data_IF_375326621015
#
_entry.id   IF_375326621015
#
_cell.length_a   1.000
_cell.length_b   1.000
_cell.length_c   1.000
_cell.angle_alpha   90.00
_cell.angle_beta   90.00
_cell.angle_gamma   90.00
#
_symmetry.space_group_name_H-M   'P 1'
#
loop_
_entity.id
_entity.type
_entity.pdbx_description
1 polymer ?
#
# COMPACT_ATOMS: atom_id res chain seq x y z
N UNK A 1 -43.90 15.78 -11.68
CA UNK A 1 -42.34 15.24 -11.23
C UNK A 1 -41.09 15.53 -12.47
N UNK A 2 -39.99 16.66 -11.98
CA UNK A 2 -39.25 16.98 -13.29
C UNK A 2 -37.95 15.97 -12.77
N UNK A 3 -38.26 14.76 -13.58
CA UNK A 3 -37.03 13.15 -13.63
C UNK A 3 -35.80 14.39 -13.68
N UNK A 4 -34.48 14.06 -12.75
CA UNK A 4 -33.46 15.14 -13.57
C UNK A 4 -32.54 13.40 -13.78
N UNK A 5 -31.56 13.74 -14.51
CA UNK A 5 -30.22 13.21 -15.18
C UNK A 5 -29.11 12.87 -13.84
N UNK A 6 -29.07 11.83 -13.41
CA UNK A 6 -27.52 11.63 -12.88
C UNK A 6 -26.90 10.76 -13.16
N UNK A 7 -25.40 10.82 -12.45
CA UNK A 7 -24.52 9.68 -13.09
C UNK A 7 -24.59 8.48 -11.58
N UNK A 8 -25.01 7.40 -12.46
CA UNK A 8 -24.78 6.00 -11.36
C UNK A 8 -23.37 5.74 -10.69
N UNK A 9 -22.86 6.07 -9.31
CA UNK A 9 -22.19 5.78 -8.47
C UNK A 9 -21.17 4.81 -8.73
N UNK A 10 -21.58 3.87 -9.51
CA UNK A 10 -20.89 2.57 -10.15
C UNK A 10 -20.41 2.29 -11.46
N UNK A 11 -21.47 2.33 -12.05
CA UNK A 11 -21.10 2.37 -13.61
C UNK A 11 -20.56 3.90 -14.46
N UNK A 12 -20.83 4.84 -13.86
CA UNK A 12 -21.41 6.13 -14.33
C UNK A 12 -22.29 6.35 -15.63
N UNK A 13 -23.09 5.71 -15.47
CA UNK A 13 -23.95 5.92 -16.77
C UNK A 13 -24.78 6.84 -16.18
N UNK A 14 -25.54 7.67 -17.07
CA UNK A 14 -26.94 8.57 -16.60
C UNK A 14 -27.91 7.50 -16.35
N UNK A 15 -28.68 7.89 -15.07
CA UNK A 15 -29.83 7.10 -14.39
C UNK A 15 -30.66 8.07 -14.25
N UNK A 16 -32.02 7.71 -14.32
CA UNK A 16 -33.46 8.77 -13.57
C UNK A 16 -32.85 9.06 -12.19
N UNK A 17 -33.05 10.37 -11.66
CA UNK A 17 -33.06 11.00 -10.57
C UNK A 17 -34.61 9.57 -9.44
N UNK A 18 -35.35 9.24 -10.19
CA UNK A 18 -36.45 8.12 -9.61
C UNK A 18 -35.52 6.75 -9.65
N UNK A 19 -34.95 6.50 -10.04
CA UNK A 19 -34.65 4.71 -10.42
C UNK A 19 -33.77 4.40 -8.68
N UNK A 20 -34.53 3.12 -8.92
CA UNK A 20 -34.04 2.88 -6.91
C UNK A 20 -33.09 2.04 -7.20
N UNK A 21 -32.61 1.37 -8.65
CA UNK A 21 -32.11 0.29 -8.94
C UNK A 21 -31.13 0.77 -10.43
N UNK A 22 -30.09 1.00 -10.69
CA UNK A 22 -29.31 1.34 -11.81
C UNK A 22 -29.57 0.48 -13.11
N UNK A 23 -29.97 0.42 -14.02
CA UNK A 23 -30.52 -0.20 -15.24
C UNK A 23 -29.77 -0.66 -16.09
N UNK A 24 -27.74 0.01 -15.98
CA UNK A 24 -27.36 -0.45 -16.56
C UNK A 24 -26.15 -1.66 -15.59
N UNK A 25 -26.06 -1.58 -14.59
CA UNK A 25 -25.43 -2.25 -13.69
C UNK A 25 -26.22 -2.93 -12.18
N UNK A 26 -27.01 -2.49 -12.29
CA UNK A 26 -28.04 -3.51 -10.92
C UNK A 26 -27.78 -3.02 -9.49
N UNK A 27 -27.45 -1.77 -9.17
CA UNK A 27 -26.92 -0.93 -8.15
C UNK A 27 -27.90 -0.08 -7.69
N UNK A 28 -28.49 -0.83 -6.27
CA UNK A 28 -29.52 -0.16 -5.60
C UNK A 28 -29.03 1.30 -5.11
N UNK A 29 -29.71 2.10 -4.98
CA UNK A 29 -29.86 3.44 -4.24
C UNK A 29 -29.89 3.14 -2.73
N UNK A 30 -29.88 2.62 -2.19
CA UNK A 30 -30.67 2.68 -0.87
C UNK A 30 -30.03 2.13 -0.12
N UNK A 31 -28.62 2.50 0.48
CA UNK A 31 -27.21 2.64 1.34
C UNK A 31 -26.73 4.17 1.67
N UNK A 32 -27.47 5.24 1.82
CA UNK A 32 -27.01 6.47 2.75
C UNK A 32 -25.65 6.10 3.67
N UNK A 33 -25.75 4.82 3.82
CA UNK A 33 -25.02 5.10 5.59
C UNK A 33 -24.02 3.87 5.12
N UNK A 34 -24.67 3.23 4.56
CA UNK A 34 -23.20 1.89 4.26
C UNK A 34 -22.06 2.01 3.03
N UNK A 35 -22.05 2.98 2.83
CA UNK A 35 -21.11 3.48 1.59
C UNK A 35 -19.45 3.76 2.65
N UNK A 36 -19.75 3.78 3.44
CA UNK A 36 -18.57 4.34 4.49
C UNK A 36 -18.11 2.97 4.71
N UNK A 37 -18.87 1.95 4.96
CA UNK A 37 -18.59 0.16 5.46
C UNK A 37 -18.01 -0.72 4.47
N UNK A 38 -19.17 -0.45 3.16
CA UNK A 38 -18.92 -1.54 2.18
C UNK A 38 -17.76 -1.33 1.29
N UNK A 39 -16.67 -0.78 1.79
CA UNK A 39 -15.17 -1.27 1.10
C UNK A 39 -14.75 -2.47 0.57
N UNK A 40 -15.59 -3.85 0.82
CA UNK A 40 -15.65 -4.80 0.72
C UNK A 40 -16.18 -5.94 -0.12
N UNK A 41 -16.56 -5.22 -0.93
CA UNK A 41 -17.31 -5.91 -2.13
C UNK A 41 -17.81 -5.37 -4.07
N UNK A 42 -16.81 -5.26 -4.28
CA UNK A 42 -16.59 -6.48 -5.31
C UNK A 42 -14.61 -6.39 -6.02
N UNK A 43 -14.45 -7.47 -5.73
CA UNK A 43 -13.14 -7.89 -6.37
C UNK A 43 -13.00 -7.60 -7.92
N UNK A 44 -12.61 -6.54 -7.95
CA UNK A 44 -12.02 -6.05 -9.68
C UNK A 44 -10.80 -7.47 -10.30
N UNK A 45 -10.63 -7.44 -11.59
CA UNK A 45 -9.15 -7.84 -12.20
C UNK A 45 -8.01 -8.46 -11.12
N UNK A 46 -7.88 -7.14 -10.05
CA UNK A 46 -6.58 -6.84 -9.16
C UNK A 46 -7.05 -6.94 -7.68
N UNK A 47 -8.46 -7.85 -7.39
CA UNK A 47 -8.43 -8.83 -6.26
C UNK A 47 -7.32 -9.80 -5.59
N UNK A 48 -6.71 -10.66 -6.52
CA UNK A 48 -5.72 -11.69 -6.69
C UNK A 48 -3.67 -10.81 -6.72
N UNK A 49 -4.11 -9.81 -6.85
CA UNK A 49 -2.65 -9.07 -6.60
C UNK A 49 -2.67 -8.36 -5.15
N UNK A 50 -3.88 -8.20 -4.62
CA UNK A 50 -3.75 -7.73 -3.02
C UNK A 50 -3.51 -8.97 -2.27
N UNK A 51 -4.15 -10.30 -2.70
CA UNK A 51 -3.82 -11.64 -1.93
C UNK A 51 -2.32 -11.87 -2.38
N UNK A 52 -1.73 -11.89 -3.20
CA UNK A 52 -0.92 -12.31 -2.93
C UNK A 52 0.24 -11.51 -2.38
N UNK A 53 0.01 -10.03 -2.11
CA UNK A 53 0.60 -9.39 -1.53
C UNK A 53 0.89 -9.82 -0.34
N UNK A 54 -0.42 -9.73 0.39
CA UNK A 54 -0.83 -9.96 1.91
C UNK A 54 0.05 -11.80 2.30
N UNK A 55 -0.12 -12.34 0.97
CA UNK A 55 0.12 -13.55 1.14
C UNK A 55 1.62 -13.88 1.29
N UNK A 56 2.35 -13.06 0.43
CA UNK A 56 4.14 -12.63 0.67
C UNK A 56 4.26 -12.30 1.85
N UNK A 57 4.11 -11.26 2.25
CA UNK A 57 3.93 -10.54 3.40
C UNK A 57 4.01 -11.79 4.54
N UNK A 58 2.63 -12.55 5.18
CA UNK A 58 2.43 -13.29 5.43
C UNK A 58 3.28 -14.31 5.83
N UNK A 59 3.61 -15.24 4.66
CA UNK A 59 4.94 -16.02 4.75
C UNK A 59 6.20 -15.53 5.33
N UNK A 60 6.89 -14.25 4.48
CA UNK A 60 8.04 -13.83 4.98
C UNK A 60 7.81 -13.55 6.25
N UNK A 61 7.13 -12.55 6.97
CA UNK A 61 6.72 -12.78 8.64
C UNK A 61 7.18 -14.04 9.05
N UNK A 62 6.28 -15.44 8.99
CA UNK A 62 6.45 -16.69 9.20
C UNK A 62 7.80 -17.52 9.19
N UNK A 63 8.82 -16.92 7.68
CA UNK A 63 10.07 -17.36 7.78
C UNK A 63 11.23 -16.32 8.91
N UNK A 64 10.56 -14.77 8.80
CA UNK A 64 11.29 -14.34 9.99
C UNK A 64 11.28 -15.00 11.95
N UNK A 65 10.26 -15.76 11.52
CA UNK A 65 10.28 -15.71 13.37
C UNK A 65 10.52 -17.43 13.27
N UNK A 66 11.02 -18.28 12.37
CA UNK A 66 11.44 -19.59 12.06
C UNK A 66 13.05 -19.01 12.44
N UNK A 67 13.59 -18.52 11.44
CA UNK A 67 15.25 -17.96 11.22
C UNK A 67 15.80 -17.41 12.63
N UNK A 68 15.08 -16.57 12.92
CA UNK A 68 15.80 -15.60 14.06
C UNK A 68 15.44 -15.98 15.47
N UNK A 69 15.01 -17.25 15.52
CA UNK A 69 14.17 -17.63 17.39
C UNK A 69 13.52 -16.51 17.73
N UNK A 70 12.23 -16.81 17.96
CA UNK A 70 11.19 -15.66 18.38
C UNK A 70 11.82 -15.10 20.05
N UNK A 71 13.12 -14.00 19.67
CA UNK A 71 13.16 -13.37 20.87
C UNK A 71 13.34 -11.74 20.95
N UNK A 72 12.72 -11.31 19.74
CA UNK A 72 12.59 -9.88 19.50
C UNK A 72 12.01 -8.89 20.99
N UNK A 73 11.34 -9.44 22.57
CA UNK A 73 11.23 -8.37 23.30
C UNK A 73 9.55 -8.22 23.36
N UNK A 74 8.42 -9.14 22.64
CA UNK A 74 7.75 -9.30 22.06
C UNK A 74 6.84 -10.59 21.46
N UNK A 75 5.77 -10.88 21.87
CA UNK A 75 4.52 -11.72 21.56
C UNK A 75 5.04 -11.61 19.89
N UNK A 76 5.32 -12.74 19.82
CA UNK A 76 5.25 -13.66 17.99
C UNK A 76 6.17 -12.37 17.07
N UNK A 77 7.36 -12.15 17.92
CA UNK A 77 8.28 -11.04 17.36
C UNK A 77 9.45 -11.78 16.94
N UNK A 78 9.72 -11.27 15.77
CA UNK A 78 11.11 -11.70 15.02
C UNK A 78 12.68 -11.51 15.67
N UNK A 79 13.22 -12.14 15.86
CA UNK A 79 14.35 -11.94 16.68
C UNK A 79 15.39 -10.39 15.38
N UNK A 80 16.45 -9.99 15.84
CA UNK A 80 16.80 -8.97 14.98
C UNK A 80 17.57 -9.66 13.73
N UNK A 81 18.26 -10.45 14.33
CA UNK A 81 19.24 -11.57 13.26
C UNK A 81 18.41 -12.02 12.42
N UNK A 82 17.26 -12.29 12.46
CA UNK A 82 16.30 -13.17 11.34
C UNK A 82 15.86 -11.89 10.71
N UNK A 83 15.51 -10.63 11.21
CA UNK A 83 15.36 -9.41 10.57
C UNK A 83 16.13 -9.11 9.31
N UNK A 84 17.49 -9.32 9.79
CA UNK A 84 18.70 -8.51 9.34
C UNK A 84 18.93 -9.34 8.47
N UNK A 85 18.81 -11.07 8.36
CA UNK A 85 19.48 -11.69 7.45
C UNK A 85 18.66 -11.58 6.06
N UNK A 86 17.21 -11.35 6.50
CA UNK A 86 15.72 -11.19 5.61
C UNK A 86 15.71 -9.36 4.88
N UNK A 87 16.64 -9.12 5.05
CA UNK A 87 16.92 -7.74 4.83
C UNK A 87 16.42 -6.53 5.30
N UNK A 88 16.24 -6.53 6.72
CA UNK A 88 16.30 -5.10 7.03
C UNK A 88 16.68 -3.80 6.50
N UNK A 89 16.54 -2.99 6.99
CA UNK A 89 17.26 -2.19 5.85
C UNK A 89 17.06 -0.33 7.30
N UNK A 90 17.85 0.60 6.31
CA UNK A 90 18.37 1.52 7.36
C UNK A 90 19.95 1.98 7.10
N UNK A 91 20.53 3.56 7.38
CA UNK A 91 22.24 3.20 7.77
C UNK A 91 23.08 1.95 7.86
N UNK A 92 22.63 1.31 9.17
CA UNK A 92 23.45 0.21 9.36
C UNK A 92 23.45 -0.87 8.10
N UNK A 93 22.23 -1.56 7.73
CA UNK A 93 22.26 -2.34 6.55
C UNK A 93 23.02 -1.85 5.26
N UNK A 94 22.44 -0.55 5.44
CA UNK A 94 23.22 0.16 3.84
C UNK A 94 24.61 0.72 3.96
N UNK A 95 25.19 1.02 5.05
CA UNK A 95 26.23 1.83 4.74
C UNK A 95 27.50 1.22 5.25
N UNK A 96 27.08 -0.20 6.47
CA UNK A 96 27.89 -1.31 6.56
C UNK A 96 28.51 -2.67 6.04
N UNK A 97 27.14 -3.00 5.04
CA UNK A 97 27.29 -4.39 4.35
C UNK A 97 26.63 -4.22 3.22
N UNK A 98 26.28 -2.73 2.82
CA UNK A 98 25.93 -2.73 1.18
C UNK A 98 24.71 -2.87 0.61
N UNK A 99 23.97 -3.63 1.76
CA UNK A 99 22.76 -3.79 0.85
C UNK A 99 21.88 -3.04 1.00
N UNK A 100 21.81 -2.44 -0.68
CA UNK A 100 20.84 -1.35 -0.98
C UNK A 100 19.63 -2.12 -1.64
N UNK A 101 19.53 -3.06 -2.07
CA UNK A 101 18.57 -4.22 -1.93
C UNK A 101 17.62 -3.83 -0.75
N UNK A 102 18.05 -4.15 0.28
CA UNK A 102 16.99 -3.89 1.37
C UNK A 102 15.62 -3.20 1.60
N UNK A 103 15.78 -1.93 0.84
CA UNK A 103 15.40 -1.07 0.79
C UNK A 103 14.22 -1.49 -0.32
N UNK A 104 14.02 -2.55 -0.81
CA UNK A 104 12.95 -3.42 -1.43
C UNK A 104 12.30 -4.48 -0.56
N UNK A 105 12.82 -5.37 0.27
CA UNK A 105 13.50 -6.69 0.89
C UNK A 105 12.28 -6.08 2.37
N UNK A 106 12.82 -4.97 2.77
CA UNK A 106 12.10 -4.45 4.30
C UNK A 106 10.36 -4.17 4.43
N UNK A 107 10.20 -3.53 3.06
CA UNK A 107 8.55 -3.53 2.56
C UNK A 107 7.55 -4.14 3.39
N UNK A 108 8.19 -6.19 3.06
CA UNK A 108 7.82 -7.24 3.40
C UNK A 108 8.25 -7.73 5.07
N UNK A 109 9.01 -6.96 5.89
CA UNK A 109 9.45 -7.76 7.01
C UNK A 109 8.34 -7.08 8.22
N UNK A 110 8.08 -7.62 8.97
CA UNK A 110 7.45 -6.87 10.18
C UNK A 110 7.96 -7.69 11.59
N UNK A 111 7.87 -6.60 12.86
CA UNK A 111 8.11 -6.47 13.65
C UNK A 111 7.84 -7.27 15.31
N UNK A 112 6.74 -7.79 14.77
CA UNK A 112 5.98 -8.47 15.41
C UNK A 112 4.45 -8.99 15.15
N UNK A 113 3.49 -9.84 15.17
CA UNK A 113 2.00 -10.29 14.83
C UNK A 113 1.38 -8.77 15.11
N UNK A 114 0.65 -7.90 15.94
CA UNK A 114 -0.06 -6.70 15.61
C UNK A 114 0.97 -5.91 14.42
N UNK A 115 2.34 -5.59 14.27
CA UNK A 115 2.92 -4.56 13.38
C UNK A 115 2.00 -5.38 11.72
N UNK A 116 2.21 -6.86 11.61
CA UNK A 116 1.68 -7.00 10.27
C UNK A 116 -0.02 -7.02 10.09
N UNK A 117 -0.55 -7.53 11.22
CA UNK A 117 -2.27 -7.58 11.69
C UNK A 117 -2.77 -5.70 11.06
N UNK A 118 -1.68 -4.68 11.18
CA UNK A 118 -2.48 -3.58 11.12
C UNK A 118 -1.94 -2.83 9.56
N UNK A 119 -0.89 -3.34 9.35
CA UNK A 119 -0.59 -3.22 8.23
C UNK A 119 -1.34 -3.82 6.99
N UNK A 120 -2.07 -5.22 7.19
CA UNK A 120 -2.53 -5.96 6.28
C UNK A 120 -3.82 -5.85 6.05
N UNK A 121 -4.39 -4.89 7.66
CA UNK A 121 -5.35 -4.37 7.33
C UNK A 121 -5.83 -3.23 6.71
N UNK A 122 -5.10 -2.13 7.00
CA UNK A 122 -4.59 -0.50 6.24
C UNK A 122 -4.37 -0.82 4.57
N UNK A 123 -3.98 -2.17 4.60
CA UNK A 123 -3.46 -2.50 2.89
C UNK A 123 -4.97 -3.06 2.12
N UNK A 124 -5.42 -3.98 2.84
CA UNK A 124 -6.69 -4.17 2.24
C UNK A 124 -7.30 -3.20 2.38
N UNK A 125 -7.78 -2.24 3.60
CA UNK A 125 -8.97 -0.98 3.18
C UNK A 125 -8.41 -0.44 2.35
N UNK A 126 -7.05 0.23 1.89
CA UNK A 126 -7.02 1.08 0.69
C UNK A 126 -6.71 0.66 -0.86
N UNK A 127 -6.12 -0.83 -0.59
CA UNK A 127 -5.94 -1.55 -1.89
C UNK A 127 -7.11 -1.62 -3.03
N UNK A 128 -8.35 -1.50 -2.51
CA UNK A 128 -9.39 -1.49 -3.57
C UNK A 128 -9.74 0.00 -4.14
N UNK A 129 -9.55 0.44 -3.26
CA UNK A 129 -9.78 1.87 -3.97
C UNK A 129 -8.55 2.44 -5.14
N UNK A 130 -7.68 1.92 -5.07
CA UNK A 130 -6.04 2.17 -5.26
C UNK A 130 -6.60 1.40 -6.77
N UNK A 131 -7.03 -0.08 -6.90
CA UNK A 131 -7.05 -0.48 -8.12
C UNK A 131 -8.38 -0.02 -8.68
N UNK A 132 -9.45 0.55 -8.18
CA UNK A 132 -10.60 1.50 -9.00
C UNK A 132 -10.11 2.30 -9.44
N UNK A 133 -9.52 3.06 -8.78
CA UNK A 133 -8.68 4.21 -9.35
C UNK A 133 -7.67 4.15 -10.36
N UNK A 134 -6.75 3.56 -9.61
CA UNK A 134 -5.57 3.87 -10.55
C UNK A 134 -5.21 2.31 -11.92
N UNK A 135 -5.92 1.00 -11.11
CA UNK A 135 -5.65 0.08 -11.77
C UNK A 135 -4.66 -1.33 -11.41
N UNK A 136 -4.78 -2.19 -11.37
CA UNK A 136 -3.68 -3.39 -10.84
C UNK A 136 -2.26 -2.97 -10.91
N UNK A 137 -1.67 -2.85 -12.25
CA UNK A 137 -0.80 -2.56 -12.72
C UNK A 137 0.09 -1.66 -11.71
N UNK A 138 -0.69 0.14 -11.71
CA UNK A 138 -0.30 1.00 -11.18
C UNK A 138 -0.07 0.63 -9.34
N UNK A 139 -1.07 0.02 -8.69
CA UNK A 139 -1.16 -0.43 -7.84
C UNK A 139 0.38 -1.04 -7.13
N UNK A 140 0.82 -2.06 -7.99
CA UNK A 140 2.14 -2.74 -7.46
C UNK A 140 3.25 -1.71 -7.67
N UNK A 141 3.16 -0.78 -8.54
CA UNK A 141 4.48 0.20 -9.30
C UNK A 141 4.31 1.46 -7.98
N UNK A 142 3.25 1.97 -7.29
CA UNK A 142 2.74 2.34 -6.57
C UNK A 142 3.81 2.25 -4.90
N UNK A 143 3.00 0.73 -4.89
CA UNK A 143 3.42 0.17 -3.82
C UNK A 143 4.77 -0.45 -3.30
N UNK A 144 5.57 -0.80 -4.38
CA UNK A 144 6.94 -1.07 -4.22
C UNK A 144 7.79 0.24 -4.86
N UNK A 145 7.79 0.82 -5.54
CA UNK A 145 8.72 1.61 -5.52
C UNK A 145 8.83 3.07 -4.30
N UNK A 146 7.23 3.07 -4.26
CA UNK A 146 7.24 4.55 -3.33
C UNK A 146 7.26 3.86 -1.74
N UNK A 147 7.31 2.37 -1.77
CA UNK A 147 7.68 1.69 -0.46
C UNK A 147 9.29 2.23 -0.47
N UNK A 148 9.93 1.56 -1.31
CA UNK A 148 11.33 1.81 -1.51
C UNK A 148 11.98 3.41 -0.94
N UNK A 149 11.10 4.40 -2.14
CA UNK A 149 10.97 5.94 -1.46
C UNK A 149 11.31 6.19 -0.38
N UNK A 150 10.44 5.81 0.38
CA UNK A 150 9.50 5.82 1.66
C UNK A 150 10.97 5.37 2.45
N UNK A 151 11.55 4.71 2.45
CA UNK A 151 13.10 3.94 2.82
C UNK A 151 14.38 4.63 2.60
N UNK A 152 14.31 5.43 1.48
CA UNK A 152 15.46 6.37 0.92
C UNK A 152 15.22 7.14 2.01
N UNK A 153 13.97 8.06 1.89
CA UNK A 153 14.00 9.39 2.86
C UNK A 153 14.60 9.14 4.22
N UNK A 154 14.00 7.67 5.01
CA UNK A 154 14.36 7.36 5.92
C UNK A 154 15.59 6.76 6.18
N UNK A 155 16.51 6.24 5.38
CA UNK A 155 17.71 6.47 5.55
C UNK A 155 18.56 7.58 5.22
N UNK A 156 17.89 8.78 4.58
CA UNK A 156 18.91 10.20 4.41
C UNK A 156 18.66 10.71 5.95
N UNK A 157 17.66 10.35 6.64
CA UNK A 157 17.06 10.86 7.98
C UNK A 157 18.00 10.28 9.24
N UNK A 158 19.15 9.47 8.64
CA UNK A 158 19.68 8.45 9.62
C UNK A 158 18.81 7.84 10.12
N UNK A 159 17.80 6.71 9.97
CA UNK A 159 17.47 6.01 10.82
C UNK A 159 18.43 4.63 10.59
N UNK A 160 18.92 4.08 11.66
CA UNK A 160 19.48 3.17 11.25
C UNK A 160 18.93 1.52 11.01
N UNK A 161 18.17 1.17 11.54
CA UNK A 161 17.09 0.32 11.33
C UNK A 161 15.86 0.75 11.56
N UNK A 162 15.18 -0.19 10.83
CA UNK A 162 13.66 -0.36 9.69
C UNK A 162 13.14 -1.00 8.61
N UNK A 163 11.98 -1.79 8.82
CA UNK A 163 10.66 -2.81 8.22
C UNK A 163 9.90 -2.24 8.75
N UNK A 164 8.89 -2.60 7.78
CA UNK A 164 6.99 -2.39 7.50
C UNK A 164 7.18 -2.56 5.91
N UNK A 165 5.60 -2.95 5.67
CA UNK A 165 4.71 -2.30 4.48
C UNK A 165 4.22 -1.10 5.02
N UNK A 166 4.64 -0.65 6.14
CA UNK A 166 3.66 0.77 6.08
C UNK A 166 4.26 1.79 5.15
N UNK A 167 5.37 1.78 4.79
CA UNK A 167 6.01 3.08 4.11
C UNK A 167 5.70 3.04 2.56
N UNK A 168 5.19 1.58 1.79
CA UNK A 168 4.44 1.31 0.54
C UNK A 168 3.35 1.38 0.82
N UNK A 169 2.41 1.13 2.00
CA UNK A 169 0.92 1.78 2.08
C UNK A 169 0.67 3.19 2.28
N UNK A 170 1.65 3.78 2.75
CA UNK A 170 1.48 5.06 2.87
C UNK A 170 1.89 5.87 1.66
N UNK A 171 2.36 4.84 0.35
CA UNK A 171 2.71 5.10 -0.89
C UNK A 171 0.93 5.14 -1.24
N UNK A 172 0.59 3.97 -1.34
CA UNK A 172 -1.02 4.14 -1.97
C UNK A 172 -1.82 5.03 -1.24
N UNK A 173 -1.24 5.69 0.16
CA UNK A 173 -2.34 7.17 0.63
C UNK A 173 -1.88 8.13 -0.19
N UNK A 174 -1.00 8.09 -0.24
CA UNK A 174 -0.34 9.41 -1.04
C UNK A 174 -0.78 9.16 -2.68
N UNK A 175 -0.70 8.28 -3.56
CA UNK A 175 -1.31 8.04 -4.45
C UNK A 175 -2.69 8.70 -4.25
N UNK A 176 -3.60 8.36 -3.60
CA UNK A 176 -4.71 8.42 -3.27
C UNK A 176 -4.94 10.19 -2.91
N UNK A 177 -4.57 10.53 -2.41
CA UNK A 177 -4.38 11.92 -1.63
C UNK A 177 -4.42 12.74 -2.99
N UNK A 178 -3.33 12.69 -3.77
CA UNK A 178 -2.82 12.77 -5.28
C UNK A 178 -4.46 12.80 -6.15
N UNK A 179 -4.66 11.79 -6.32
CA UNK A 179 -5.92 11.20 -6.65
C UNK A 179 -7.30 12.09 -6.67
N UNK A 180 -7.43 12.47 -5.40
CA UNK A 180 -8.66 13.14 -4.69
C UNK A 180 -8.57 14.40 -5.37
N UNK A 181 -7.33 14.93 -4.99
CA UNK A 181 -7.30 16.91 -4.97
C UNK A 181 -7.18 17.07 -6.72
N UNK A 182 -6.55 15.92 -7.59
CA UNK A 182 -6.63 16.32 -8.80
C UNK A 182 -7.97 15.60 -9.42
N UNK A 183 -8.50 15.63 -9.17
CA UNK A 183 -9.53 14.62 -9.89
C UNK A 183 -10.70 15.94 -9.67
N UNK A 184 -10.76 16.38 -8.58
CA UNK A 184 -11.68 17.12 -7.73
C UNK A 184 -13.04 16.41 -7.84
N UNK A 185 -14.11 17.41 -8.02
CA UNK A 185 -15.62 17.25 -7.83
C UNK A 185 -15.88 16.68 -6.38
N UNK A 186 -17.33 16.38 -6.24
CA UNK A 186 -17.73 15.28 -4.96
C UNK A 186 -16.92 14.42 -4.73
N UNK A 187 -16.52 13.56 -4.91
CA UNK A 187 -16.05 12.55 -5.39
C UNK A 187 -14.49 12.22 -4.46
N UNK A 188 -13.94 13.21 -5.81
CA UNK A 188 -12.35 13.61 -5.69
C UNK A 188 -12.30 14.09 -4.20
N UNK A 189 -13.27 15.40 -3.60
CA UNK A 189 -13.05 15.89 -2.48
C UNK A 189 -12.93 14.94 -1.67
N UNK A 190 -14.39 14.08 -1.55
CA UNK A 190 -14.28 13.13 -0.20
C UNK A 190 -13.59 12.21 0.19
N UNK A 191 -12.65 11.82 -1.36
CA UNK A 191 -11.58 11.00 -1.08
C UNK A 191 -10.87 11.69 -0.50
N UNK A 192 -9.82 12.95 -1.02
CA UNK A 192 -8.87 13.67 -0.55
C UNK A 192 -8.88 13.66 1.09
N UNK A 193 -10.49 14.08 1.76
CA UNK A 193 -10.45 14.04 3.16
C UNK A 193 -9.99 13.22 3.99
N UNK A 194 -10.35 11.98 3.82
CA UNK A 194 -10.84 10.80 4.23
C UNK A 194 -9.02 10.22 4.32
N UNK A 195 -8.33 10.03 3.00
CA UNK A 195 -7.13 10.04 3.17
C UNK A 195 -6.25 10.90 3.73
N UNK A 196 -6.31 12.32 3.96
CA UNK A 196 -5.95 13.34 4.70
C UNK A 196 -5.79 13.10 5.90
N UNK A 197 -7.47 12.39 6.36
CA UNK A 197 -7.03 12.38 7.85
C UNK A 197 -6.49 11.10 8.58
N UNK A 198 -6.46 9.82 7.16
CA UNK A 198 -5.39 9.21 7.31
C UNK A 198 -3.85 9.04 7.97
N UNK A 199 -3.49 10.33 6.82
CA UNK A 199 -2.15 10.87 6.55
C UNK A 199 -1.83 11.63 8.33
N UNK A 200 -2.77 12.23 8.73
CA UNK A 200 -2.86 12.70 9.97
C UNK A 200 -2.91 12.19 10.87
N UNK A 201 -3.69 10.94 11.11
CA UNK A 201 -3.75 10.09 12.25
C UNK A 201 -2.44 9.30 12.33
N UNK A 202 -1.97 8.75 11.01
CA UNK A 202 -0.57 8.00 11.14
C UNK A 202 0.79 8.71 11.47
N UNK A 203 0.82 10.36 10.82
CA UNK A 203 1.79 11.08 11.91
C UNK A 203 1.44 11.49 13.15
N UNK A 204 0.23 11.38 13.87
CA UNK A 204 0.31 11.67 15.07
C UNK A 204 0.68 10.30 16.21
N UNK A 205 0.07 9.41 15.50
CA UNK A 205 0.54 8.36 16.14
C UNK A 205 2.00 7.81 16.17
N UNK A 206 2.62 7.96 14.86
CA UNK A 206 4.35 7.62 15.00
C UNK A 206 4.85 9.11 16.16
N UNK A 207 4.43 10.36 16.31
CA UNK A 207 4.82 10.63 17.43
C UNK A 207 4.81 10.56 18.77
N UNK A 208 3.15 9.74 19.00
CA UNK A 208 3.20 9.36 20.23
C UNK A 208 3.70 7.52 20.25
N UNK A 209 4.09 6.80 19.69
CA UNK A 209 4.52 5.39 19.81
C UNK A 209 6.22 5.38 19.13
N UNK A 210 6.79 5.54 20.01
CA UNK A 210 8.03 5.42 19.84
C UNK A 210 8.37 3.48 18.95
N UNK A 211 9.38 3.85 18.09
CA UNK A 211 9.86 2.50 16.78
C UNK A 211 8.70 2.98 15.36
N UNK A 212 7.96 3.66 15.82
CA UNK A 212 7.02 4.07 14.46
C UNK A 212 7.90 5.16 13.33
N UNK A 213 8.43 4.58 12.38
CA UNK A 213 9.32 5.66 11.38
C UNK A 213 8.46 6.49 10.96
N UNK A 214 8.18 7.68 10.91
CA UNK A 214 7.38 8.95 10.48
C UNK A 214 8.26 9.14 9.20
N UNK A 215 9.66 8.86 9.18
CA UNK A 215 10.47 9.59 7.90
C UNK A 215 9.55 7.72 6.85
N UNK A 216 9.80 7.46 7.02
CA UNK A 216 9.53 5.98 5.93
C UNK A 216 7.85 6.52 5.64
N UNK A 217 7.47 6.75 6.70
CA UNK A 217 5.57 7.48 6.17
C UNK A 217 5.47 8.42 5.47
N UNK A 218 6.14 9.68 5.59
CA UNK A 218 6.17 10.75 5.00
C UNK A 218 6.98 10.44 3.70
N UNK A 219 8.17 9.89 3.79
CA UNK A 219 8.57 9.38 2.52
C UNK A 219 7.60 8.78 1.82
N UNK A 220 7.20 7.99 2.19
CA UNK A 220 5.97 6.88 1.59
C UNK A 220 4.96 7.94 1.01
N UNK A 221 4.19 8.62 1.71
CA UNK A 221 3.66 9.46 1.22
C UNK A 221 4.11 10.61 -0.11
N UNK A 222 4.86 11.17 0.12
CA UNK A 222 5.53 12.01 -0.96
C UNK A 222 6.40 11.09 -2.53
N UNK A 223 6.39 10.15 -2.15
CA UNK A 223 6.64 8.78 -2.85
C UNK A 223 5.46 8.54 -3.97
N UNK A 224 4.58 8.09 -3.33
CA UNK A 224 3.09 7.61 -3.60
C UNK A 224 2.71 9.13 -4.78
N UNK A 225 2.63 10.32 -4.29
CA UNK A 225 1.82 11.28 -4.68
C UNK A 225 2.97 11.73 -5.92
N UNK A 226 4.18 11.35 -5.88
CA UNK A 226 4.95 11.72 -7.55
C UNK A 226 4.91 10.77 -8.19
N UNK A 227 4.53 9.38 -7.88
CA UNK A 227 4.29 8.05 -8.81
C UNK A 227 2.98 8.32 -9.27
N UNK A 228 1.91 8.83 -8.43
CA UNK A 228 0.60 8.60 -8.65
C UNK A 228 0.67 9.78 -9.80
N UNK A 229 1.01 10.99 -9.90
CA UNK A 229 1.09 11.83 -10.49
C UNK A 229 1.35 11.66 -12.10
N UNK A 230 2.82 10.83 -12.07
CA UNK A 230 3.92 10.34 -13.47
C UNK A 230 3.35 9.60 -13.79
N UNK A 231 2.27 8.70 -13.44
CA UNK A 231 1.56 7.30 -13.85
C UNK A 231 -0.30 7.56 -13.95
N UNK A 232 -0.32 8.61 -13.40
CA UNK A 232 -2.02 8.56 -13.86
C UNK A 232 -3.03 7.78 -13.39
N UNK A 233 -4.50 8.49 -13.58
CA UNK A 233 -5.04 7.52 -13.01
C UNK A 233 -6.43 6.96 -14.26
N UNK A 234 -7.07 6.16 -14.01
CA UNK A 234 -7.63 5.71 -15.26
C UNK A 234 -8.80 6.82 -15.50
N UNK A 235 -9.36 7.69 -14.51
CA UNK A 235 -10.22 9.00 -15.35
C UNK A 235 -9.43 9.71 -16.60
N UNK A 236 -8.18 10.02 -16.41
CA UNK A 236 -6.88 10.89 -17.49
C UNK A 236 -6.68 9.96 -18.18
N UNK A 237 -6.02 8.77 -18.19
CA UNK A 237 -5.55 7.43 -18.68
C UNK A 237 -6.09 6.28 -18.44
N UNK A 238 -6.02 5.71 -19.10
CA UNK A 238 -6.04 3.72 -18.99
C UNK A 238 -4.93 3.25 -18.84
N UNK A 239 -4.64 1.60 -18.48
CA UNK A 239 -3.35 1.23 -18.03
C UNK A 239 -2.97 1.30 -19.64
N UNK A 240 -1.30 1.44 -19.85
CA UNK A 240 -0.80 1.33 -20.95
C UNK A 240 0.04 0.47 -20.84
N UNK A 241 0.76 -0.72 -21.87
CA UNK A 241 1.61 -1.66 -21.58
C UNK A 241 2.63 -1.47 -21.38
N UNK A 242 3.35 0.16 -20.90
CA UNK A 242 4.67 0.43 -19.98
C UNK A 242 4.22 0.10 -18.64
N UNK A 243 3.11 0.31 -18.28
CA UNK A 243 2.68 0.45 -16.84
C UNK A 243 3.07 -1.39 -16.49
N UNK A 244 1.83 -2.21 -17.09
CA UNK A 244 1.96 -3.39 -17.44
C UNK A 244 3.67 -4.01 -17.21
N UNK A 245 4.78 -3.39 -18.08
CA UNK A 245 6.18 -3.69 -17.85
C UNK A 245 6.50 -3.31 -16.97
N UNK A 246 6.52 -2.37 -16.28
CA UNK A 246 6.86 -2.30 -14.95
C UNK A 246 6.59 -2.52 -13.82
N UNK A 247 5.07 -2.85 -14.11
CA UNK A 247 4.58 -3.98 -12.62
C UNK A 247 5.48 -5.10 -12.78
N UNK A 248 5.34 -5.42 -13.95
CA UNK A 248 6.05 -7.03 -14.32
C UNK A 248 8.17 -6.91 -13.80
N UNK A 249 8.13 -5.84 -14.15
CA UNK A 249 9.87 -5.29 -13.56
C UNK A 249 9.17 -5.44 -12.10
N UNK A 250 8.74 -4.34 -11.48
CA UNK A 250 8.69 -4.75 -9.56
C UNK A 250 8.38 -6.06 -9.00
N UNK A 251 7.39 -6.58 -10.02
CA UNK A 251 6.96 -8.14 -9.38
C UNK A 251 8.40 -9.04 -9.41
N UNK A 252 9.47 -8.76 -10.25
CA UNK A 252 10.17 -9.72 -11.10
C UNK A 252 11.26 -9.66 -9.54
N UNK A 253 11.48 -8.15 -9.66
CA UNK A 253 12.27 -7.73 -8.70
C UNK A 253 12.27 -7.89 -6.87
N UNK A 254 11.16 -7.69 -6.68
CA UNK A 254 10.71 -8.85 -5.36
C UNK A 254 10.37 -9.59 -5.18
N UNK A 255 10.12 -10.66 -6.40
CA UNK A 255 10.42 -11.97 -5.91
C UNK A 255 11.93 -12.39 -6.11
N UNK A 256 12.75 -11.75 -7.16
CA UNK A 256 14.17 -12.09 -6.44
C UNK A 256 14.66 -11.95 -5.94
N UNK A 257 14.29 -10.46 -4.89
CA UNK A 257 15.06 -10.08 -3.92
C UNK A 257 14.94 -10.91 -2.33
N UNK A 258 13.47 -11.13 -2.12
CA UNK A 258 12.86 -11.64 -1.73
C UNK A 258 13.43 -13.46 -1.43
N UNK A 259 13.31 -14.03 -3.01
CA UNK A 259 14.15 -14.94 -2.81
C UNK A 259 15.65 -15.23 -2.44
N UNK A 260 16.59 -14.35 -2.90
CA UNK A 260 17.72 -14.22 -2.79
C UNK A 260 17.91 -14.05 -1.16
N UNK A 261 17.47 -13.58 -0.66
CA UNK A 261 17.22 -13.02 1.03
C UNK A 261 16.99 -14.31 1.63
N UNK A 262 16.17 -15.75 1.47
CA UNK A 262 15.39 -16.98 1.94
C UNK A 262 16.67 -17.78 1.04
N UNK A 263 17.08 -18.00 0.43
CA UNK A 263 18.56 -18.62 0.08
C UNK A 263 19.27 -18.31 0.71
N UNK A 264 19.84 -17.02 0.64
CA UNK A 264 21.17 -16.64 1.66
C UNK A 264 20.91 -16.66 3.18
N UNK A 265 19.68 -16.57 3.25
CA UNK A 265 19.53 -16.79 5.22
C UNK A 265 19.42 -18.27 5.21
N UNK A 266 19.11 -19.61 4.54
CA UNK A 266 18.85 -20.94 4.76
C UNK A 266 20.31 -21.66 4.47
N UNK A 267 21.19 -20.89 3.88
CA UNK A 267 23.20 -21.41 3.72
C UNK A 267 23.47 -21.06 5.21
N UNK A 268 23.19 -20.19 5.82
CA UNK A 268 23.89 -20.18 7.35
C UNK A 268 23.42 -20.94 8.34
#
# INVERSE_FOLDING_TARGET
MTQRAILCPRCRQLIGSEEKVCSWCGTSRSASWWHLINWTQKGGDGDWLVKAIITLNVLYFALSLMIGGGNGGGFMSPGQTGLLLLGATGTMPIDYYGRIWSLLSANYLHGGILHIIFNMMALRQIAPLVISEYGPSRLLIIYTLGGVFGFIVSYLAGVSFTIGASAAVCSLIGAMLYYGKSRGGAYGNTVYREVGGWIFSLFLFGLIFPGINNWGHGGGVVGGVLIGMIAGYNDRRPESWIHKLLALVCAAMTVTVLGWTVFGALLR
#
